data_IF_846135404825
#
_entry.id   IF_846135404825
#
_cell.length_a   1.000
_cell.length_b   1.000
_cell.length_c   1.000
_cell.angle_alpha   90.00
_cell.angle_beta   90.00
_cell.angle_gamma   90.00
#
_symmetry.space_group_name_H-M   'P 1'
#
loop_
_entity.id
_entity.type
_entity.pdbx_description
1 polymer ?
#
# COMPACT_ATOMS: atom_id res chain seq x y z
N UNK A 1 -5.99 21.45 -18.07
CA UNK A 1 -6.78 20.58 -19.43
C UNK A 1 -8.10 20.65 -18.94
N UNK A 2 -9.17 20.70 -19.96
CA UNK A 2 -10.47 21.07 -20.30
C UNK A 2 -10.79 19.84 -19.75
N UNK A 3 -12.47 19.42 -19.18
CA UNK A 3 -13.10 18.45 -19.33
C UNK A 3 -13.85 18.60 -20.15
N UNK A 4 -13.86 17.13 -20.64
CA UNK A 4 -15.19 17.28 -21.65
C UNK A 4 -16.05 16.00 -21.32
N UNK A 5 -17.35 15.72 -21.54
CA UNK A 5 -18.26 14.93 -20.85
C UNK A 5 -18.21 13.69 -22.49
N UNK A 6 -18.54 12.88 -21.71
CA UNK A 6 -18.40 11.62 -22.79
C UNK A 6 -19.99 10.72 -22.95
N UNK A 7 -19.92 10.51 -23.77
CA UNK A 7 -21.49 9.89 -24.10
C UNK A 7 -21.89 8.82 -25.51
N UNK A 8 -21.97 7.70 -25.80
CA UNK A 8 -22.27 7.00 -26.59
C UNK A 8 -21.21 7.07 -27.82
N UNK A 9 -20.09 7.36 -27.89
CA UNK A 9 -18.49 7.82 -28.60
C UNK A 9 -18.37 9.37 -28.81
N UNK A 10 -19.40 10.25 -28.37
CA UNK A 10 -19.07 11.37 -28.44
C UNK A 10 -18.97 12.46 -26.92
N UNK A 11 -17.95 13.12 -27.60
CA UNK A 11 -17.96 14.43 -26.80
C UNK A 11 -18.50 15.52 -26.42
N UNK A 12 -18.92 16.10 -25.34
CA UNK A 12 -19.57 17.56 -24.86
C UNK A 12 -19.26 18.59 -24.12
N UNK A 13 -19.00 19.48 -23.90
CA UNK A 13 -18.60 20.60 -23.57
C UNK A 13 -19.26 20.79 -22.27
N UNK A 14 -20.58 20.51 -21.97
CA UNK A 14 -21.66 20.17 -21.09
C UNK A 14 -22.36 18.90 -20.81
N UNK A 15 -22.60 18.64 -19.22
CA UNK A 15 -23.35 17.39 -18.79
C UNK A 15 -24.28 17.58 -19.37
N UNK A 16 -24.92 17.87 -19.57
CA UNK A 16 -26.34 17.70 -20.31
C UNK A 16 -26.82 17.12 -21.91
N UNK A 17 -25.36 17.18 -22.42
CA UNK A 17 -24.57 16.95 -23.84
C UNK A 17 -25.82 17.35 -25.16
N UNK A 18 -25.84 18.73 -24.47
CA UNK A 18 -26.08 19.58 -25.99
C UNK A 18 -25.38 20.01 -26.25
N UNK A 19 -24.08 20.59 -26.54
CA UNK A 19 -23.16 20.86 -26.83
C UNK A 19 -21.65 20.11 -27.30
N UNK A 20 -22.25 19.65 -28.84
CA UNK A 20 -21.09 18.71 -28.94
C UNK A 20 -19.63 19.20 -29.12
N UNK A 21 -18.87 18.45 -29.15
CA UNK A 21 -17.31 19.00 -29.58
C UNK A 21 -16.95 18.65 -31.19
N UNK A 22 -16.44 19.08 -31.65
CA UNK A 22 -15.86 19.47 -33.03
C UNK A 22 -15.03 18.28 -33.20
N UNK A 23 -15.05 17.35 -34.50
CA UNK A 23 -14.52 16.01 -34.82
C UNK A 23 -13.02 16.43 -34.69
N UNK A 24 -12.33 17.63 -35.28
CA UNK A 24 -10.99 17.81 -35.01
C UNK A 24 -10.47 17.90 -33.64
N UNK A 25 -11.19 17.86 -32.48
CA UNK A 25 -10.77 17.76 -31.49
C UNK A 25 -9.72 17.25 -31.06
N UNK A 26 -8.32 16.77 -30.19
CA UNK A 26 -7.64 16.16 -30.24
C UNK A 26 -7.72 15.23 -29.05
N UNK A 27 -9.05 15.42 -28.24
CA UNK A 27 -9.19 14.33 -27.05
C UNK A 27 -9.94 13.11 -28.51
N UNK A 28 -10.53 13.15 -29.53
CA UNK A 28 -11.19 12.04 -30.36
C UNK A 28 -10.04 10.92 -31.05
N UNK A 29 -8.49 11.75 -31.15
CA UNK A 29 -7.53 10.86 -31.17
C UNK A 29 -7.28 10.14 -30.11
N UNK A 30 -7.69 10.35 -28.89
CA UNK A 30 -7.41 9.69 -27.77
C UNK A 30 -8.20 8.61 -27.68
N UNK A 31 -9.00 9.16 -27.90
CA UNK A 31 -10.49 7.47 -27.86
C UNK A 31 -10.15 6.65 -28.54
N UNK A 32 -9.59 7.03 -30.07
CA UNK A 32 -8.96 5.73 -30.77
C UNK A 32 -8.25 5.06 -30.19
N UNK A 33 -6.93 5.56 -28.82
CA UNK A 33 -6.58 4.41 -28.98
C UNK A 33 -6.50 3.69 -27.50
N UNK A 34 -7.92 4.37 -26.82
CA UNK A 34 -8.02 4.21 -25.49
C UNK A 34 -10.03 3.31 -25.11
N UNK A 35 -9.98 2.19 -24.83
CA UNK A 35 -11.22 1.53 -24.79
C UNK A 35 -12.03 2.06 -23.42
N UNK A 36 -12.99 2.92 -23.51
CA UNK A 36 -13.85 2.85 -22.23
C UNK A 36 -14.58 2.12 -21.91
N UNK A 37 -14.68 1.63 -20.56
CA UNK A 37 -15.38 0.24 -19.85
C UNK A 37 -16.60 0.81 -19.77
N UNK A 38 -17.70 0.38 -20.72
CA UNK A 38 -19.35 -0.26 -20.98
C UNK A 38 -19.71 0.50 -19.23
N UNK A 39 -19.05 -0.64 -17.83
CA UNK A 39 -19.35 -0.49 -16.94
C UNK A 39 -19.43 0.77 -16.23
N UNK A 40 -18.84 1.75 -16.92
CA UNK A 40 -18.12 3.38 -16.14
C UNK A 40 -19.56 4.59 -16.24
N UNK A 41 -20.26 4.86 -15.39
CA UNK A 41 -21.02 6.34 -15.37
C UNK A 41 -20.61 7.63 -15.68
N UNK A 42 -20.95 8.57 -16.08
CA UNK A 42 -20.22 10.11 -15.67
C UNK A 42 -18.50 10.14 -15.90
N UNK A 43 -18.52 9.32 -17.19
CA UNK A 43 -17.24 9.47 -17.67
C UNK A 43 -17.11 10.83 -18.17
N UNK A 44 -16.18 11.97 -17.42
CA UNK A 44 -15.04 12.82 -18.23
C UNK A 44 -14.05 12.62 -18.60
N UNK A 45 -13.36 12.82 -19.68
CA UNK A 45 -12.39 13.01 -20.57
C UNK A 45 -11.44 14.41 -20.48
N UNK A 46 -10.20 14.10 -20.41
CA UNK A 46 -9.45 14.94 -20.39
C UNK A 46 -9.23 15.84 -22.25
N UNK A 47 -9.17 16.95 -22.27
CA UNK A 47 -8.72 17.35 -23.60
C UNK A 47 -7.23 17.43 -23.54
N UNK A 48 -6.95 16.85 -24.52
CA UNK A 48 -5.35 16.94 -24.46
C UNK A 48 -4.92 16.13 -25.90
N UNK A 49 -3.41 16.17 -26.49
CA UNK A 49 -3.33 15.12 -27.40
C UNK A 49 -2.81 13.38 -27.14
N UNK A 50 -2.49 12.98 -28.18
CA UNK A 50 -2.21 11.65 -27.81
C UNK A 50 -0.77 11.75 -27.09
N UNK A 51 -0.10 12.31 -27.49
CA UNK A 51 1.38 12.07 -26.76
C UNK A 51 1.21 12.66 -24.94
N UNK A 52 0.71 13.57 -25.01
CA UNK A 52 0.49 14.00 -23.49
C UNK A 52 -0.86 12.95 -22.89
N UNK A 53 -1.19 12.30 -23.66
CA UNK A 53 -2.22 11.54 -22.74
C UNK A 53 -1.18 10.26 -22.08
N UNK A 54 -0.50 9.65 -23.00
CA UNK A 54 0.69 9.07 -22.29
C UNK A 54 0.77 9.10 -21.00
N UNK A 55 1.49 10.27 -20.65
CA UNK A 55 1.86 10.85 -19.18
C UNK A 55 0.88 11.17 -18.28
N UNK A 56 -0.26 11.57 -18.70
CA UNK A 56 -1.23 11.94 -18.00
C UNK A 56 -2.57 11.41 -17.56
N UNK A 57 -3.26 11.82 -17.20
CA UNK A 57 -4.55 11.69 -16.50
C UNK A 57 -5.69 11.50 -17.67
N UNK A 58 -5.93 10.53 -18.46
CA UNK A 58 -7.01 10.38 -19.70
C UNK A 58 -8.36 10.57 -19.08
N UNK A 59 -9.08 9.70 -18.37
CA UNK A 59 -10.31 9.90 -18.54
C UNK A 59 -11.03 9.76 -16.38
N UNK A 60 -11.46 9.84 -16.33
CA UNK A 60 -12.20 9.73 -15.12
C UNK A 60 -14.14 9.04 -15.49
N UNK A 61 -14.40 8.17 -14.65
CA UNK A 61 -15.52 7.74 -14.60
C UNK A 61 -16.39 7.05 -13.36
N UNK A 62 -17.35 6.87 -12.73
CA UNK A 62 -17.94 6.43 -11.87
C UNK A 62 -18.05 4.96 -12.40
N UNK A 63 -17.86 3.71 -11.02
CA UNK A 63 -18.57 2.73 -11.01
C UNK A 63 -19.54 2.11 -10.39
N UNK A 64 -20.45 1.43 -10.62
CA UNK A 64 -21.84 0.84 -9.89
C UNK A 64 -22.01 0.96 -8.58
N UNK A 65 -20.86 1.32 -7.74
CA UNK A 65 -20.57 1.80 -6.28
C UNK A 65 -20.63 3.54 -6.13
N UNK A 66 -20.41 4.32 -7.08
CA UNK A 66 -20.28 6.17 -7.39
C UNK A 66 -19.06 5.78 -6.75
N UNK A 67 -18.05 5.04 -6.82
CA UNK A 67 -16.64 5.06 -6.90
C UNK A 67 -16.09 6.10 -7.80
N UNK A 68 -15.13 6.73 -7.81
CA UNK A 68 -14.57 7.19 -9.16
C UNK A 68 -13.16 6.60 -9.14
N UNK A 69 -13.24 6.40 -10.16
CA UNK A 69 -12.11 5.23 -11.67
C UNK A 69 -11.46 6.41 -12.31
N UNK A 70 -9.98 6.47 -12.41
CA UNK A 70 -9.17 7.13 -12.66
C UNK A 70 -8.29 6.32 -14.09
N UNK A 71 -8.60 6.60 -15.02
CA UNK A 71 -7.45 6.07 -15.61
C UNK A 71 -6.14 6.85 -16.42
N UNK A 72 -5.13 6.58 -16.36
CA UNK A 72 -3.65 7.16 -16.89
C UNK A 72 -2.90 6.26 -17.96
N UNK A 73 -2.41 7.52 -18.53
CA UNK A 73 -1.28 6.88 -20.02
C UNK A 73 -0.81 5.89 -19.34
N UNK A 74 -0.21 5.43 -20.40
CA UNK A 74 0.69 3.75 -20.58
C UNK A 74 2.21 4.65 -19.70
N UNK A 75 2.92 5.42 -20.17
CA UNK A 75 4.10 6.11 -19.53
C UNK A 75 3.74 6.70 -18.35
N UNK A 76 2.45 7.03 -17.82
CA UNK A 76 2.71 7.37 -16.57
C UNK A 76 2.44 6.02 -15.81
N UNK A 77 1.99 5.20 -15.72
CA UNK A 77 1.82 3.60 -15.18
C UNK A 77 3.18 3.02 -14.92
N UNK A 78 3.99 3.17 -16.26
CA UNK A 78 5.17 3.11 -16.06
C UNK A 78 6.24 3.68 -15.48
N UNK A 79 6.10 5.02 -15.19
CA UNK A 79 7.16 5.93 -14.15
C UNK A 79 6.19 5.64 -12.87
N UNK A 80 4.98 4.85 -12.57
CA UNK A 80 5.01 4.33 -11.11
C UNK A 80 5.27 3.44 -11.01
N UNK A 81 5.30 2.85 -11.62
CA UNK A 81 6.13 1.31 -11.56
C UNK A 81 7.64 1.57 -10.71
N UNK A 82 8.52 2.15 -11.64
CA UNK A 82 9.66 2.64 -11.84
C UNK A 82 9.86 3.12 -10.19
N UNK A 83 8.79 3.77 -10.12
CA UNK A 83 8.94 4.56 -8.64
C UNK A 83 8.51 3.56 -7.11
N UNK A 84 8.00 2.55 -7.58
CA UNK A 84 7.23 1.36 -6.60
C UNK A 84 8.82 0.44 -6.09
N UNK A 85 9.47 -0.05 -7.23
CA UNK A 85 10.84 -0.19 -7.10
C UNK A 85 11.88 0.56 -6.68
N UNK A 86 11.76 1.58 -6.72
CA UNK A 86 12.96 2.41 -5.94
C UNK A 86 12.08 3.12 -4.65
N UNK A 87 11.10 2.70 -4.34
CA UNK A 87 10.41 2.84 -3.05
C UNK A 87 10.72 1.84 -2.03
N UNK A 88 10.95 0.58 -2.50
CA UNK A 88 11.46 -0.83 -2.07
C UNK A 88 12.61 -0.85 -1.50
N UNK A 89 13.35 -0.76 -2.08
CA UNK A 89 15.20 -0.51 -2.05
C UNK A 89 14.94 0.47 -1.40
N UNK A 90 14.53 2.37 -1.19
CA UNK A 90 14.89 3.15 -0.34
C UNK A 90 14.64 2.55 0.99
N UNK A 91 13.69 1.99 1.32
CA UNK A 91 12.70 1.55 2.80
C UNK A 91 13.33 0.35 3.16
N UNK A 92 14.24 -0.57 2.15
CA UNK A 92 15.28 -1.50 3.07
C UNK A 92 16.23 -1.23 3.31
N UNK A 93 17.25 -0.14 2.54
CA UNK A 93 18.08 0.81 3.15
C UNK A 93 17.85 1.65 4.50
N UNK A 94 17.20 1.97 4.54
CA UNK A 94 16.93 2.83 5.96
C UNK A 94 16.49 2.10 7.38
N UNK A 95 15.43 0.59 6.74
CA UNK A 95 14.95 0.03 7.93
C UNK A 95 15.52 -0.71 9.05
N UNK A 96 17.39 -0.74 9.09
CA UNK A 96 18.13 -0.60 10.34
C UNK A 96 18.25 0.26 11.12
N UNK A 97 17.85 1.86 10.31
CA UNK A 97 18.25 2.98 11.25
C UNK A 97 16.85 2.90 11.84
N UNK A 98 15.57 2.72 11.39
CA UNK A 98 14.55 2.63 11.79
C UNK A 98 13.99 1.40 12.96
N UNK A 99 14.80 0.66 13.31
CA UNK A 99 14.80 -0.36 14.24
C UNK A 99 15.91 0.23 15.21
N UNK A 100 16.94 0.47 15.11
CA UNK A 100 17.74 1.14 15.99
C UNK A 100 17.31 2.59 16.66
N UNK A 101 16.60 3.08 16.10
CA UNK A 101 15.04 4.29 16.13
C UNK A 101 14.64 3.40 17.61
N UNK A 102 13.35 2.72 16.73
CA UNK A 102 12.82 1.71 18.22
C UNK A 102 13.09 1.35 19.42
N UNK A 103 14.46 0.75 18.90
CA UNK A 103 15.23 0.05 20.04
C UNK A 103 15.57 0.91 20.80
N UNK A 104 16.26 2.46 20.55
CA UNK A 104 16.04 3.13 21.42
C UNK A 104 15.74 3.71 22.21
N UNK A 105 14.19 4.10 21.59
CA UNK A 105 13.04 4.78 22.11
C UNK A 105 12.23 3.67 22.61
N UNK A 106 11.97 2.74 22.35
CA UNK A 106 11.20 1.67 23.50
C UNK A 106 11.13 1.66 25.45
N UNK A 107 12.81 1.96 24.96
CA UNK A 107 12.79 1.76 26.54
C UNK A 107 12.43 3.06 27.55
N UNK A 108 11.81 4.24 27.04
CA UNK A 108 11.22 5.45 27.47
C UNK A 108 9.70 5.15 28.15
N UNK A 109 9.67 6.16 29.01
CA UNK A 109 8.36 5.91 30.04
C UNK A 109 7.26 6.02 28.62
N UNK A 110 6.43 5.56 28.72
CA UNK A 110 4.83 5.31 27.87
C UNK A 110 4.27 6.54 27.90
N UNK A 111 4.61 7.96 28.88
CA UNK A 111 4.23 8.74 28.75
C UNK A 111 5.01 9.99 27.67
N UNK A 112 6.56 9.27 27.08
CA UNK A 112 7.05 10.56 26.11
C UNK A 112 6.41 10.07 24.85
N UNK A 113 6.84 10.90 24.36
CA UNK A 113 5.75 10.81 23.00
C UNK A 113 7.06 10.34 22.04
N UNK A 114 8.17 10.42 22.29
CA UNK A 114 9.47 9.25 21.45
C UNK A 114 8.86 7.41 22.06
N UNK A 115 8.76 7.09 23.02
CA UNK A 115 8.04 5.94 22.98
C UNK A 115 7.12 5.46 22.53
N UNK A 116 6.02 6.44 22.30
CA UNK A 116 4.97 6.25 21.09
C UNK A 116 5.08 6.19 20.59
N UNK A 117 6.02 6.64 19.51
CA UNK A 117 6.50 6.68 18.03
C UNK A 117 7.20 5.59 17.91
N UNK A 118 7.85 5.08 18.75
CA UNK A 118 8.96 4.01 18.71
C UNK A 118 8.22 2.05 18.56
N UNK A 119 6.45 2.50 19.34
CA UNK A 119 5.72 1.65 19.64
C UNK A 119 4.65 1.94 18.10
N UNK A 120 4.44 2.95 17.90
CA UNK A 120 3.47 3.02 16.62
C UNK A 120 4.62 2.59 15.35
N UNK A 121 6.05 3.25 15.31
CA UNK A 121 6.65 2.38 14.07
C UNK A 121 7.08 0.68 14.22
N UNK A 122 7.16 0.76 15.38
CA UNK A 122 7.30 -0.85 15.89
C UNK A 122 5.82 -2.17 14.89
N UNK A 123 4.82 -1.25 15.31
CA UNK A 123 3.21 -1.38 14.83
C UNK A 123 3.18 -1.38 12.76
N UNK A 124 3.54 -0.14 12.96
CA UNK A 124 3.62 0.16 11.28
C UNK A 124 4.60 -0.78 10.43
N UNK A 125 5.89 -1.21 11.06
CA UNK A 125 7.08 -1.95 10.58
C UNK A 125 6.51 -3.68 10.50
N UNK A 126 5.45 -4.01 11.66
CA UNK A 126 5.16 -5.21 11.46
C UNK A 126 3.51 -5.72 11.00
N UNK A 127 2.66 -4.69 11.08
CA UNK A 127 1.51 -4.69 10.51
C UNK A 127 1.39 -4.40 8.84
N UNK A 128 2.17 -3.49 8.63
CA UNK A 128 1.66 -2.25 7.74
C UNK A 128 0.85 -1.85 7.51
N UNK A 129 -0.22 -1.36 8.85
CA UNK A 129 -1.78 -1.02 8.98
C UNK A 129 -1.44 1.05 8.03
N UNK A 130 -2.68 0.97 7.94
CA UNK A 130 -2.46 1.96 7.01
C UNK A 130 -2.67 3.54 8.05
N UNK A 131 -2.36 5.10 7.59
CA UNK A 131 -1.75 5.23 8.73
C UNK A 131 -2.88 6.01 9.86
N UNK A 132 -3.85 5.95 9.00
CA UNK A 132 -5.21 6.71 10.17
C UNK A 132 -5.14 8.18 9.83
N UNK A 133 -5.43 9.09 8.92
CA UNK A 133 -5.72 10.69 9.32
C UNK A 133 -7.25 10.76 10.00
N UNK A 134 -7.10 11.97 10.92
CA UNK A 134 -8.56 12.30 11.49
C UNK A 134 -9.50 12.51 11.07
N UNK A 135 -8.86 13.44 10.00
CA UNK A 135 -10.10 13.93 8.53
C UNK A 135 -10.47 12.58 8.36
N UNK A 136 -10.00 11.32 7.53
CA UNK A 136 -10.98 9.91 7.49
C UNK A 136 -11.85 9.60 8.50
N UNK A 137 -11.10 9.39 10.13
CA UNK A 137 -11.90 8.92 10.68
C UNK A 137 -13.37 9.85 11.67
N UNK A 138 -12.94 10.80 10.70
CA UNK A 138 -14.33 11.89 11.26
C UNK A 138 -15.65 11.96 10.11
N UNK A 139 -15.05 12.09 8.82
CA UNK A 139 -15.84 11.64 7.33
C UNK A 139 -16.70 10.32 7.24
N UNK A 140 -15.45 9.24 7.60
CA UNK A 140 -15.93 8.01 6.86
C UNK A 140 -15.56 6.57 7.60
N UNK A 141 -16.00 7.35 9.57
CA UNK A 141 -15.91 6.45 10.62
C UNK A 141 -14.67 5.39 10.41
N UNK A 142 -13.72 5.81 9.26
CA UNK A 142 -12.43 4.83 9.14
C UNK A 142 -11.41 4.83 9.78
N UNK A 143 -10.59 3.69 10.69
CA UNK A 143 -9.52 3.74 11.59
C UNK A 143 -8.54 3.40 10.84
N UNK A 144 -7.53 3.58 11.10
CA UNK A 144 -5.99 3.36 10.90
C UNK A 144 -4.93 3.75 12.44
N UNK A 145 -3.99 3.32 12.28
CA UNK A 145 -2.93 3.41 13.24
C UNK A 145 -3.02 4.22 14.25
N UNK A 146 -3.03 5.60 13.46
CA UNK A 146 -2.61 6.58 14.80
C UNK A 146 -4.24 7.20 14.66
N UNK A 147 -5.09 6.80 14.81
CA UNK A 147 -6.28 6.53 14.79
C UNK A 147 -7.05 5.46 15.51
N UNK A 148 -6.20 4.30 15.95
CA UNK A 148 -6.70 3.35 17.01
C UNK A 148 -7.24 4.15 18.69
N UNK A 149 -8.05 3.57 19.12
CA UNK A 149 -8.16 3.66 20.45
C UNK A 149 -8.24 2.66 21.09
N UNK A 150 -7.90 2.64 22.77
CA UNK A 150 -7.99 1.61 23.30
C UNK A 150 -8.74 0.57 23.42
N UNK A 151 -9.98 1.24 22.99
CA UNK A 151 -11.19 0.12 22.87
C UNK A 151 -10.48 -1.11 21.47
N UNK A 152 -9.96 -0.79 20.76
CA UNK A 152 -9.51 -1.40 19.49
C UNK A 152 -9.19 -2.63 20.23
N UNK A 153 -8.44 -2.92 21.29
CA UNK A 153 -7.14 -3.43 21.83
C UNK A 153 -7.95 -4.38 23.07
N UNK A 154 -7.68 -5.62 23.14
CA UNK A 154 -8.15 -6.75 24.12
C UNK A 154 -6.94 -7.43 24.29
N UNK A 155 -6.93 -7.27 26.03
CA UNK A 155 -5.90 -7.84 26.75
C UNK A 155 -6.17 -8.86 27.05
N UNK A 156 -5.22 -10.47 26.78
CA UNK A 156 -5.86 -11.57 27.42
C UNK A 156 -4.06 -11.86 28.16
N UNK A 157 -4.16 -13.07 28.71
CA UNK A 157 -2.71 -13.17 30.03
C UNK A 157 -1.44 -13.52 28.67
N UNK A 158 -2.06 -14.03 27.37
CA UNK A 158 -0.65 -14.97 26.63
C UNK A 158 -0.88 -14.31 25.09
N UNK A 159 -2.05 -12.97 25.15
CA UNK A 159 -1.81 -12.16 23.92
C UNK A 159 -2.69 -10.92 24.14
N UNK A 160 -2.23 -10.01 22.77
CA UNK A 160 -3.25 -8.75 22.98
C UNK A 160 -3.67 -8.64 21.46
N UNK A 161 -4.86 -8.73 21.43
CA UNK A 161 -5.70 -8.77 20.14
C UNK A 161 -6.13 -7.15 19.81
N UNK A 162 -5.84 -6.86 18.55
CA UNK A 162 -6.04 -5.34 18.20
C UNK A 162 -7.48 -5.56 16.77
N UNK A 163 -7.74 -5.33 17.07
CA UNK A 163 -9.28 -5.28 16.02
C UNK A 163 -9.97 -3.67 16.09
N UNK A 164 -10.22 -3.44 14.49
CA UNK A 164 -11.08 -2.45 13.86
C UNK A 164 -11.71 -2.69 12.47
N UNK A 165 -12.40 -1.60 12.16
CA UNK A 165 -12.86 -1.35 11.03
C UNK A 165 -12.06 -0.12 10.29
N UNK A 166 -11.26 -0.49 9.08
CA UNK A 166 -10.20 -0.24 8.12
C UNK A 166 -11.18 0.81 7.21
N UNK A 167 -10.19 1.35 6.04
CA UNK A 167 -10.62 1.97 4.76
C UNK A 167 -11.58 0.43 4.25
N UNK A 168 -12.55 1.04 3.57
CA UNK A 168 -13.24 0.34 2.38
C UNK A 168 -14.28 -0.59 3.37
N UNK A 169 -14.77 0.13 4.68
CA UNK A 169 -15.25 -1.32 5.71
C UNK A 169 -14.95 -2.57 5.69
N UNK A 170 -13.06 -2.42 5.55
CA UNK A 170 -12.22 -4.03 5.81
C UNK A 170 -12.10 -4.23 7.28
N UNK A 171 -12.37 -5.41 7.88
CA UNK A 171 -12.28 -5.96 9.09
C UNK A 171 -10.64 -6.21 9.22
N UNK A 172 -10.15 -5.54 10.52
CA UNK A 172 -8.92 -6.16 10.61
C UNK A 172 -8.61 -6.96 12.26
N UNK A 173 -7.80 -7.81 11.78
CA UNK A 173 -7.24 -8.61 12.78
C UNK A 173 -5.72 -8.92 13.35
N UNK A 174 -5.40 -8.09 14.38
CA UNK A 174 -3.64 -8.94 14.57
C UNK A 174 -3.87 -9.34 16.01
N UNK A 175 -3.27 -10.30 16.20
CA UNK A 175 -2.70 -10.92 17.16
C UNK A 175 -1.06 -11.00 17.65
N UNK A 176 -1.43 -10.64 18.87
CA UNK A 176 0.34 -10.59 19.28
C UNK A 176 0.71 -10.93 20.86
N UNK A 177 1.10 -12.63 19.92
CA UNK A 177 1.44 -13.47 21.36
C UNK A 177 2.40 -12.80 22.60
N UNK A 178 2.27 -13.65 23.73
CA UNK A 178 3.58 -12.56 24.46
C UNK A 178 4.93 -12.81 24.63
N UNK A 179 5.66 -14.05 23.84
CA UNK A 179 6.93 -13.91 23.17
C UNK A 179 7.23 -12.80 22.25
N UNK A 180 6.18 -11.81 21.36
CA UNK A 180 6.35 -11.08 20.65
C UNK A 180 7.12 -9.85 21.17
N UNK A 181 7.73 -8.94 20.38
CA UNK A 181 8.64 -7.92 20.95
C UNK A 181 7.74 -6.56 21.27
N UNK A 182 6.75 -6.75 20.67
CA UNK A 182 5.68 -5.62 20.59
C UNK A 182 4.37 -5.96 21.83
N UNK A 183 4.27 -7.06 22.39
CA UNK A 183 3.39 -7.26 23.84
C UNK A 183 3.39 -6.43 24.78
N UNK A 184 4.81 -6.22 25.74
CA UNK A 184 5.10 -5.41 26.43
C UNK A 184 5.01 -4.22 26.22
N UNK A 185 5.33 -3.64 24.90
CA UNK A 185 5.07 -2.12 25.05
C UNK A 185 4.07 -1.99 24.35
N UNK A 186 3.17 -2.23 23.77
CA UNK A 186 1.48 -2.22 23.82
C UNK A 186 0.95 -2.02 24.76
N UNK A 187 1.11 -3.45 25.82
CA UNK A 187 0.21 -3.08 27.35
C UNK A 187 0.53 -2.04 27.90
N UNK A 188 2.02 -1.81 27.96
CA UNK A 188 2.08 -0.17 28.84
C UNK A 188 1.90 0.94 28.20
N UNK A 189 1.10 0.91 26.98
CA UNK A 189 0.33 1.91 26.37
C UNK A 189 -0.78 2.00 26.97
N UNK A 190 -1.44 0.83 26.71
CA UNK A 190 -3.03 0.43 27.69
C UNK A 190 -3.21 0.55 29.15
N UNK A 191 -2.38 0.77 29.95
CA UNK A 191 -2.29 0.72 31.17
C UNK A 191 -3.02 1.78 31.38
N UNK A 192 -3.90 1.82 32.33
CA UNK A 192 -4.97 2.90 33.06
C UNK A 192 -5.37 3.58 31.99
N UNK A 193 -5.73 3.32 30.65
CA UNK A 193 -6.77 4.27 29.68
C UNK A 193 -7.98 4.29 29.46
N UNK A 194 -8.82 4.94 29.65
CA UNK A 194 -9.78 5.04 28.96
C UNK A 194 -10.39 4.22 27.88
N UNK A 195 -11.31 3.46 27.23
CA UNK A 195 -11.85 2.76 25.81
C UNK A 195 -11.79 3.92 25.38
N UNK A 196 -12.43 4.77 24.97
CA UNK A 196 -12.45 6.01 23.87
C UNK A 196 -11.22 6.84 23.93
N UNK A 197 -9.98 6.83 24.53
CA UNK A 197 -8.96 7.89 24.50
C UNK A 197 -8.71 7.16 23.26
N UNK A 198 -7.19 7.79 22.55
CA UNK A 198 -6.32 7.57 21.56
C UNK A 198 -4.85 6.87 21.99
N UNK A 199 -4.73 5.57 21.43
CA UNK A 199 -3.97 4.74 21.45
C UNK A 199 -2.11 5.68 21.75
N UNK A 200 -2.05 6.31 21.07
CA UNK A 200 -1.26 7.49 20.27
C UNK A 200 -1.48 8.86 21.06
N UNK A 201 -1.83 9.36 22.12
CA UNK A 201 -2.83 10.28 22.87
C UNK A 201 -1.10 11.19 22.71
N UNK A 202 -0.04 10.77 22.70
CA UNK A 202 0.71 12.43 22.78
C UNK A 202 1.45 12.16 20.93
N UNK A 203 0.75 11.41 19.94
CA UNK A 203 1.50 11.63 18.64
C UNK A 203 0.23 12.61 18.12
N UNK A 204 0.30 13.75 17.01
CA UNK A 204 0.18 13.94 16.15
C UNK A 204 0.08 13.80 14.78
N UNK A 205 -0.75 14.05 13.34
CA UNK A 205 -0.21 13.94 12.19
C UNK A 205 1.20 14.36 11.67
N UNK A 206 1.41 15.70 12.26
CA UNK A 206 2.83 16.32 12.32
C UNK A 206 4.18 15.61 12.87
N UNK A 207 3.94 15.50 14.22
CA UNK A 207 4.67 14.52 14.83
C UNK A 207 5.45 13.28 14.05
N UNK A 208 4.27 12.26 13.43
CA UNK A 208 4.60 11.45 12.94
C UNK A 208 5.36 11.52 11.21
N UNK A 209 5.02 12.58 10.54
CA UNK A 209 5.48 12.74 9.44
C UNK A 209 6.94 13.48 9.59
N UNK A 210 7.20 14.09 10.57
CA UNK A 210 9.03 14.64 10.98
C UNK A 210 9.34 13.42 11.79
N UNK A 211 8.98 12.53 12.49
CA UNK A 211 9.70 11.44 12.55
C UNK A 211 10.04 10.73 11.29
N UNK A 212 9.16 10.19 10.80
CA UNK A 212 9.40 9.48 9.16
C UNK A 212 10.17 10.57 8.34
N UNK A 213 10.30 11.49 7.84
CA UNK A 213 11.11 12.55 7.35
C UNK A 213 12.45 12.47 7.45
N UNK A 214 12.97 12.17 8.63
CA UNK A 214 14.38 11.79 9.24
C UNK A 214 14.84 10.50 8.51
N UNK A 215 14.04 9.31 8.42
CA UNK A 215 14.95 8.32 7.27
C UNK A 215 14.55 8.77 5.99
N UNK A 216 14.56 9.71 5.43
CA UNK A 216 14.16 9.91 3.89
C UNK A 216 12.76 9.37 3.02
N UNK A 217 11.79 9.15 3.74
CA UNK A 217 10.98 8.08 3.38
C UNK A 217 9.61 8.84 3.99
N UNK A 218 8.80 8.25 2.65
CA UNK A 218 6.86 8.85 3.17
C UNK A 218 6.48 7.59 4.36
N UNK A 219 5.61 8.17 5.41
CA UNK A 219 4.73 6.55 5.87
C UNK A 219 3.92 6.03 4.79
N UNK A 220 3.69 6.01 3.76
CA UNK A 220 2.68 5.46 2.89
C UNK A 220 3.67 4.58 2.29
N UNK A 221 5.28 4.66 2.22
CA UNK A 221 6.21 3.95 1.58
C UNK A 221 6.79 2.64 2.32
N UNK A 222 6.73 2.78 3.70
CA UNK A 222 6.68 1.74 4.89
C UNK A 222 5.29 0.65 4.36
N UNK A 223 3.95 1.15 4.16
CA UNK A 223 3.28 0.32 3.62
C UNK A 223 3.79 -0.70 2.13
N UNK A 224 4.34 0.73 1.16
CA UNK A 224 4.42 0.01 -0.15
C UNK A 224 5.80 -1.04 0.31
N UNK A 225 6.48 -1.07 0.31
CA UNK A 225 7.57 -1.67 1.36
C UNK A 225 7.19 -2.91 1.83
N UNK A 226 6.07 -3.19 3.11
CA UNK A 226 5.58 -4.14 3.87
C UNK A 226 4.86 -5.37 3.11
N UNK A 227 3.93 -4.48 1.83
CA UNK A 227 3.13 -5.53 1.00
C UNK A 227 4.66 -6.30 -0.10
N UNK A 228 5.37 -5.82 -1.10
CA UNK A 228 6.76 -6.72 -1.22
C UNK A 228 7.41 -7.40 -0.38
N UNK A 229 8.01 -6.59 0.71
CA UNK A 229 8.18 -7.91 2.05
C UNK A 229 7.38 -9.00 1.74
N UNK A 230 6.45 -9.20 2.51
CA UNK A 230 5.20 -10.11 2.69
C UNK A 230 5.21 -10.89 1.47
N UNK A 231 5.32 -10.26 0.39
CA UNK A 231 4.90 -11.61 -0.85
C UNK A 231 6.67 -12.02 -0.78
N UNK A 232 7.80 -12.03 -0.61
CA UNK A 232 8.76 -12.04 -0.85
C UNK A 232 8.69 -13.21 0.23
N UNK A 233 8.40 -12.79 1.32
CA UNK A 233 8.35 -13.96 2.57
C UNK A 233 7.57 -14.98 2.44
N UNK A 234 5.91 -14.81 2.15
CA UNK A 234 5.80 -15.88 1.87
C UNK A 234 5.86 -16.66 0.14
N UNK A 235 6.38 -16.14 -1.13
CA UNK A 235 7.11 -16.42 -1.97
C UNK A 235 7.82 -17.46 -1.56
N UNK A 236 9.04 -17.16 -0.86
CA UNK A 236 9.83 -17.70 -0.13
C UNK A 236 9.75 -19.34 0.75
N UNK A 237 8.75 -18.89 1.61
CA UNK A 237 7.85 -20.09 1.97
C UNK A 237 7.10 -20.77 1.32
N UNK A 238 6.83 -20.51 0.37
CA UNK A 238 5.76 -21.39 -0.28
C UNK A 238 6.56 -22.29 -1.21
N UNK A 239 7.84 -21.74 -1.33
CA UNK A 239 9.09 -22.53 -2.34
C UNK A 239 9.29 -23.79 -2.09
N UNK A 240 9.75 -23.57 -0.55
CA UNK A 240 10.43 -24.47 0.62
C UNK A 240 9.34 -25.59 1.13
N UNK A 241 8.14 -25.36 1.00
CA UNK A 241 7.16 -26.13 1.98
C UNK A 241 6.02 -26.65 1.08
N UNK A 242 5.78 -26.07 0.01
CA UNK A 242 4.95 -26.72 -0.95
C UNK A 242 5.48 -27.85 -1.77
N UNK A 243 5.02 -29.40 -1.81
CA UNK A 243 5.51 -30.17 -2.56
C UNK A 243 4.14 -31.36 -3.02
N UNK A 244 4.21 -31.30 -4.40
CA UNK A 244 4.95 -30.48 -5.86
C UNK A 244 4.69 -28.75 -5.70
N UNK A 245 5.85 -28.71 -6.24
CA UNK A 245 5.56 -26.95 -7.01
C UNK A 245 4.79 -26.46 -7.50
N UNK A 246 3.81 -26.06 -7.62
CA UNK A 246 2.73 -25.28 -8.64
C UNK A 246 3.21 -24.97 -9.95
N UNK A 247 2.56 -24.36 -10.99
CA UNK A 247 3.57 -23.83 -12.14
C UNK A 247 3.79 -22.25 -11.19
N UNK A 248 4.46 -21.58 -11.84
CA UNK A 248 5.19 -20.41 -11.60
C UNK A 248 4.08 -19.28 -11.33
N UNK A 249 3.28 -19.31 -12.55
CA UNK A 249 2.02 -18.23 -11.96
C UNK A 249 0.98 -18.67 -11.48
N UNK A 250 0.53 -19.94 -11.32
CA UNK A 250 -0.44 -20.55 -9.57
C UNK A 250 0.20 -20.39 -8.64
N UNK A 251 2.01 -20.55 -8.30
CA UNK A 251 2.30 -19.74 -7.32
C UNK A 251 2.49 -18.39 -6.70
N UNK A 252 2.51 -17.55 -8.21
CA UNK A 252 2.60 -16.18 -7.89
C UNK A 252 1.35 -16.00 -7.49
N UNK A 253 0.17 -16.37 -7.97
CA UNK A 253 -1.43 -15.85 -7.66
C UNK A 253 -1.84 -16.21 -6.44
N UNK A 254 -1.59 -17.42 -5.91
CA UNK A 254 -1.33 -18.05 -4.62
C UNK A 254 -0.61 -16.66 -3.58
N UNK A 255 0.49 -16.30 -3.73
CA UNK A 255 1.35 -15.59 -2.99
C UNK A 255 1.05 -14.52 -2.54
N UNK A 256 0.38 -13.45 -4.10
CA UNK A 256 -0.57 -12.72 -3.95
C UNK A 256 -1.54 -12.70 -3.13
N UNK A 257 -2.64 -13.54 -2.97
CA UNK A 257 -3.77 -14.05 -1.84
C UNK A 257 -3.27 -13.95 -0.60
N UNK A 258 -2.16 -14.81 -0.26
CA UNK A 258 -2.12 -14.87 0.78
C UNK A 258 -0.99 -13.33 1.43
N UNK A 259 -0.46 -12.79 0.34
CA UNK A 259 -0.14 -10.97 0.57
C UNK A 259 -0.92 -10.40 1.24
N UNK A 260 -2.43 -10.33 0.18
CA UNK A 260 -3.26 -9.69 0.47
C UNK A 260 -4.21 -9.91 2.10
N UNK A 261 -4.14 -11.08 2.38
CA UNK A 261 -4.97 -11.48 3.42
C UNK A 261 -4.16 -10.55 4.42
N UNK A 262 -2.68 -10.80 4.57
CA UNK A 262 -2.01 -10.34 5.68
C UNK A 262 -1.98 -8.54 5.72
N UNK A 263 -1.81 -8.17 4.67
CA UNK A 263 -2.31 -6.63 4.81
C UNK A 263 -2.91 -6.10 4.43
N UNK A 264 -4.06 -6.76 4.24
CA UNK A 264 -5.71 -6.28 4.68
C UNK A 264 -6.02 -5.33 3.48
N UNK A 265 -5.71 -6.17 1.41
CA UNK A 265 -5.97 -5.91 0.74
C UNK A 265 -6.94 -6.69 -0.43
N UNK A 266 -7.41 -6.32 -1.54
CA UNK A 266 -7.94 -7.48 -2.08
C UNK A 266 -6.92 -8.10 -3.28
N UNK A 267 -6.45 -8.99 -3.76
CA UNK A 267 -5.16 -9.17 -4.40
C UNK A 267 -5.05 -8.38 -5.51
N UNK A 268 -6.12 -8.04 -6.18
CA UNK A 268 -5.94 -7.23 -7.57
C UNK A 268 -5.54 -5.46 -6.31
N UNK A 269 -5.40 -5.23 -5.48
CA UNK A 269 -5.34 -3.75 -4.91
C UNK A 269 -3.77 -3.83 -4.66
N UNK A 270 -3.18 -5.59 -4.02
CA UNK A 270 -1.97 -5.72 -3.58
C UNK A 270 -0.75 -5.33 -5.14
N UNK A 271 -1.39 -6.54 -6.21
CA UNK A 271 -0.93 -6.13 -7.16
C UNK A 271 -0.87 -4.49 -8.08
N UNK A 272 -1.59 -4.44 -8.18
CA UNK A 272 -1.61 -2.76 -8.74
C UNK A 272 -1.05 -1.91 -8.05
N UNK A 273 -1.49 -1.66 -6.70
CA UNK A 273 -1.49 -0.24 -6.20
C UNK A 273 0.34 -0.72 -5.81
N UNK A 274 0.98 -1.40 -5.17
CA UNK A 274 2.00 -1.63 -4.46
C UNK A 274 2.88 -2.40 -4.54
N UNK A 275 2.77 -3.78 -5.31
CA UNK A 275 3.95 -4.76 -5.47
C UNK A 275 4.98 -3.59 -6.61
N UNK A 276 6.34 -4.13 -6.78
CA UNK A 276 7.32 -3.89 -7.02
C UNK A 276 7.16 -4.17 -8.46
N UNK A 277 7.28 -3.49 -10.04
CA UNK A 277 7.21 -4.54 -11.29
C UNK A 277 8.14 -5.40 -11.77
N UNK A 278 9.49 -5.19 -11.05
CA UNK A 278 10.89 -5.86 -11.38
C UNK A 278 10.73 -7.24 -10.16
N UNK A 279 9.97 -6.98 -9.31
CA UNK A 279 9.86 -8.53 -8.33
C UNK A 279 8.88 -9.14 -8.48
N UNK A 280 8.06 -8.91 -9.42
CA UNK A 280 6.75 -10.05 -10.37
C UNK A 280 7.61 -10.09 -11.25
N UNK A 281 8.89 -9.82 -11.95
CA UNK A 281 8.99 -10.36 -13.32
C UNK A 281 10.28 -11.35 -12.58
N UNK A 282 10.94 -11.01 -11.73
CA UNK A 282 12.37 -11.77 -11.21
C UNK A 282 11.20 -13.03 -10.69
N UNK A 283 10.36 -13.33 -10.09
CA UNK A 283 9.44 -14.45 -9.70
C UNK A 283 8.80 -15.20 -10.63
N UNK A 284 8.87 -15.29 -11.81
CA UNK A 284 8.54 -15.91 -13.24
C UNK A 284 9.68 -17.18 -13.69
N UNK A 285 10.68 -16.03 -13.61
CA UNK A 285 12.11 -16.60 -14.09
C UNK A 285 12.29 -18.17 -13.25
N UNK A 286 12.10 -19.21 -13.57
CA UNK A 286 12.04 -20.74 -12.88
C UNK A 286 13.44 -20.56 -12.60
N UNK A 287 14.60 -20.38 -13.12
CA UNK A 287 15.75 -20.48 -12.34
C UNK A 287 16.05 -19.86 -11.09
N UNK A 288 15.64 -18.67 -10.64
CA UNK A 288 14.84 -18.00 -9.99
C UNK A 288 14.44 -19.18 -8.55
N UNK A 289 13.32 -19.75 -8.90
CA UNK A 289 13.06 -20.75 -7.49
C UNK A 289 14.23 -21.84 -7.11
N UNK A 290 14.90 -21.87 -7.68
CA UNK A 290 16.27 -23.27 -7.40
C UNK A 290 17.47 -22.03 -6.53
N UNK A 291 17.18 -20.54 -6.78
CA UNK A 291 18.28 -19.85 -5.80
C UNK A 291 16.95 -19.67 -4.37
N UNK A 292 15.92 -19.57 -4.22
CA UNK A 292 14.84 -18.98 -3.62
C UNK A 292 15.34 -20.85 -2.46
N UNK A 293 15.53 -21.76 -3.19
CA UNK A 293 15.36 -23.09 -2.23
C UNK A 293 16.87 -23.09 -1.53
N UNK A 294 18.01 -23.15 -1.96
CA UNK A 294 18.94 -22.79 -2.01
C UNK A 294 19.66 -22.32 -0.75
N UNK A 295 18.90 -20.86 -0.43
CA UNK A 295 18.88 -19.50 0.35
C UNK A 295 18.19 -19.35 1.47
N UNK A 296 18.92 -18.68 2.47
CA UNK A 296 17.79 -18.38 3.78
C UNK A 296 16.90 -16.95 3.21
N UNK A 297 15.86 -16.48 4.16
CA UNK A 297 15.20 -15.16 4.19
C UNK A 297 15.96 -14.37 3.45
N UNK A 298 16.99 -13.61 4.66
CA UNK A 298 17.75 -12.55 4.25
C UNK A 298 18.52 -12.54 3.41
N UNK A 299 19.31 -13.55 2.92
CA UNK A 299 20.13 -13.85 1.55
C UNK A 299 19.05 -13.90 0.41
N UNK A 300 17.89 -14.25 0.39
CA UNK A 300 16.86 -14.07 -1.05
C UNK A 300 16.88 -12.39 -0.75
N UNK A 301 16.20 -11.82 0.11
CA UNK A 301 15.71 -10.41 0.49
C UNK A 301 17.27 -9.77 -0.21
N UNK A 302 18.17 -10.14 0.12
CA UNK A 302 19.26 -9.13 -0.38
C UNK A 302 19.31 -9.39 -1.80
N UNK A 303 19.18 -10.54 -2.61
CA UNK A 303 19.47 -10.78 -3.74
C UNK A 303 18.64 -10.23 -4.20
N UNK A 304 17.07 -9.82 -4.35
CA UNK A 304 16.03 -9.01 -4.84
C UNK A 304 16.01 -7.57 -4.64
N UNK A 305 16.73 -7.10 -3.45
CA UNK A 305 17.17 -5.67 -3.57
C UNK A 305 18.25 -5.58 -4.36
N UNK A 306 19.17 -6.22 -4.31
CA UNK A 306 20.53 -5.81 -5.83
C UNK A 306 19.94 -5.61 -6.66
N UNK A 307 19.10 -6.75 -7.18
CA UNK A 307 18.24 -7.05 -8.51
C UNK A 307 17.21 -5.92 -9.02
N UNK A 308 16.23 -5.54 -7.82
CA UNK A 308 16.07 -4.44 -8.43
C UNK A 308 16.76 -2.52 -8.18
N UNK A 309 17.66 -2.88 -7.29
CA UNK A 309 18.25 -1.74 -7.78
C UNK A 309 19.15 -1.19 -8.97
N UNK A 310 19.51 -2.43 -9.71
CA UNK A 310 20.38 -2.69 -11.05
C UNK A 310 19.53 -2.14 -11.79
N UNK A 311 18.35 -2.73 -11.50
CA UNK A 311 16.80 -2.48 -12.59
C UNK A 311 16.76 -0.66 -12.72
N UNK A 312 16.51 0.06 -11.54
CA UNK A 312 16.49 1.34 -11.92
C UNK A 312 17.56 1.79 -11.88
N UNK A 313 18.76 2.00 -11.97
CA UNK A 313 19.76 2.38 -11.89
C UNK A 313 20.45 2.70 -13.27
N UNK A 314 20.20 1.70 -14.42
CA UNK A 314 19.70 1.66 -15.88
C UNK A 314 18.79 2.67 -16.35
#
# INVERSE_FOLDING_TARGET
>A
MRALFYKDGKLFTDNNFLNPVSDDNPAYEVLQHVKIPTHLTDVVVYEQTWEEALTRLIFVGSDSKGRRQYFYGKMHIQNRNAKRDRIFVRVYNVMKRINCFINKNIKKSSTDSNYQLAVFMLMETMFFIRFGKMKYLKENETVGLLTLKNKHIEISPDEIVIKFVGKDKVSHEFVVHKSNRLYKPLLKLTDDSSPEEFLFNKLSERKVYECIKQFGIKIKDLRTYGVNYTFLYNFWTNVKSVSPLPSPKKLIALTIKQTAEVVGHTPSISKRAYMATTILEMVKDKNFLDVVSKTTFDEFLSIVVDHVKSSTDG
#
